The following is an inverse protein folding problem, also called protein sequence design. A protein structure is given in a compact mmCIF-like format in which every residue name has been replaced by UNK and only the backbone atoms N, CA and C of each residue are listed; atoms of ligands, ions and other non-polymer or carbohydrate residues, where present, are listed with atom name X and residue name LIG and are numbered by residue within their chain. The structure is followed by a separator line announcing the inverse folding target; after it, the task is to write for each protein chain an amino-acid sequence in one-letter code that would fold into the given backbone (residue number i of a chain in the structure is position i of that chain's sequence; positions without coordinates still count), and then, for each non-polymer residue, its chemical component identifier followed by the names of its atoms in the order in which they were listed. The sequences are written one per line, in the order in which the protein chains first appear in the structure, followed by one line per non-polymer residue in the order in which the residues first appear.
data_IF_625675179756
#
_entry.id   IF_625675179756
#
_cell.length_a   1.000
_cell.length_b   1.000
_cell.length_c   1.000
_cell.angle_alpha   90.00
_cell.angle_beta   90.00
_cell.angle_gamma   90.00
#
_symmetry.space_group_name_H-M   'P 1'
#
loop_
_entity.id
_entity.type
_entity.pdbx_description
1 polymer ?
#
# COMPACT_ATOMS: atom_id res chain seq x y z
N UNK A 1 7.09 -8.91 -10.38
CA UNK A 1 5.35 -8.37 -9.86
C UNK A 1 5.01 -7.16 -10.59
N UNK A 2 4.32 -7.13 -11.41
CA UNK A 2 3.68 -6.06 -11.87
C UNK A 2 2.91 -5.05 -10.73
N UNK A 3 3.36 -3.95 -10.58
CA UNK A 3 2.48 -2.88 -9.86
C UNK A 3 1.36 -2.04 -10.58
N UNK A 4 0.37 -2.34 -10.09
CA UNK A 4 -1.13 -1.68 -11.14
C UNK A 4 -1.51 -0.45 -10.62
N UNK A 5 -1.53 0.88 -10.58
CA UNK A 5 -2.34 2.09 -10.53
C UNK A 5 -3.55 2.17 -10.46
N UNK A 6 -4.41 2.41 -9.52
CA UNK A 6 -5.92 2.14 -10.01
C UNK A 6 -6.77 3.20 -8.94
N UNK A 7 -8.09 3.52 -8.96
CA UNK A 7 -8.07 4.25 -8.53
C UNK A 7 -9.50 3.64 -7.62
N UNK A 8 -9.89 3.64 -6.52
CA UNK A 8 -11.02 3.22 -5.27
C UNK A 8 -12.27 4.36 -5.77
N UNK A 9 -13.16 3.93 -6.74
CA UNK A 9 -14.38 4.55 -6.84
C UNK A 9 -15.50 3.62 -6.97
N UNK A 10 -16.55 4.49 -6.03
CA UNK A 10 -17.91 3.96 -6.03
C UNK A 10 -17.70 2.14 -5.47
N UNK A 11 -16.62 1.36 -4.85
CA UNK A 11 -16.68 0.04 -5.00
C UNK A 11 -16.46 -0.83 -5.62
N UNK A 12 -15.25 0.20 -6.67
CA UNK A 12 -14.81 -0.61 -8.19
C UNK A 12 -13.56 -0.22 -7.87
N UNK A 13 -12.40 -1.06 -8.10
CA UNK A 13 -11.24 -0.88 -8.43
C UNK A 13 -10.81 -0.88 -9.99
N UNK A 14 -10.70 0.31 -10.60
CA UNK A 14 -10.16 1.25 -11.88
C UNK A 14 -8.81 1.31 -12.45
N UNK A 15 -8.27 0.55 -13.00
CA UNK A 15 -6.78 0.49 -13.28
C UNK A 15 -7.01 1.79 -13.78
N UNK A 16 -5.69 2.73 -13.78
CA UNK A 16 -5.46 3.99 -14.81
C UNK A 16 -4.67 3.75 -16.18
N UNK A 17 -4.32 2.64 -16.23
CA UNK A 17 -3.91 2.25 -17.99
C UNK A 17 -4.22 0.79 -17.87
N UNK A 18 -4.42 0.28 -19.56
CA UNK A 18 -5.18 -1.27 -19.85
C UNK A 18 -3.85 -1.86 -19.67
N UNK A 19 -4.41 -2.94 -18.59
CA UNK A 19 -3.97 -4.17 -18.30
C UNK A 19 -3.64 -5.26 -19.78
N UNK A 20 -2.16 -5.70 -19.20
CA UNK A 20 -2.01 -6.85 -20.31
C UNK A 20 -2.40 -8.22 -20.14
N UNK A 21 -3.56 -9.06 -19.56
CA UNK A 21 -3.65 -9.74 -19.24
C UNK A 21 -4.87 -10.65 -20.31
N UNK A 22 -5.29 -11.78 -20.37
CA UNK A 22 -5.82 -13.19 -21.04
C UNK A 22 -7.04 -12.59 -20.57
N UNK A 23 -8.33 -12.63 -21.64
CA UNK A 23 -9.35 -12.63 -20.90
C UNK A 23 -9.61 -14.07 -19.96
N UNK A 24 -10.68 -13.78 -19.36
CA UNK A 24 -11.02 -14.58 -17.67
C UNK A 24 -9.94 -14.76 -16.67
N UNK A 25 -8.41 -14.21 -17.17
CA UNK A 25 -7.55 -13.90 -15.82
C UNK A 25 -7.41 -13.74 -14.56
N UNK A 26 -7.41 -14.77 -13.78
CA UNK A 26 -7.82 -14.63 -12.09
C UNK A 26 -7.06 -13.47 -11.50
N UNK A 27 -6.82 -13.01 -11.05
CA UNK A 27 -5.52 -11.96 -10.28
C UNK A 27 -6.00 -11.97 -8.69
N UNK A 28 -5.09 -11.33 -8.12
CA UNK A 28 -4.78 -11.96 -6.39
C UNK A 28 -4.87 -10.01 -6.27
N UNK A 29 -5.25 -9.41 -5.71
CA UNK A 29 -5.51 -8.15 -5.50
C UNK A 29 -4.78 -8.17 -3.77
N UNK A 30 -3.69 -7.50 -3.55
CA UNK A 30 -2.67 -6.99 -2.22
C UNK A 30 -3.48 -5.92 -1.95
N UNK A 31 -3.84 -5.49 -0.59
CA UNK A 31 -4.75 -4.00 -0.52
C UNK A 31 -3.76 -4.02 1.10
N UNK A 32 -2.61 -3.13 0.44
CA UNK A 32 -1.49 -3.07 1.40
C UNK A 32 -1.90 -1.07 2.49
N UNK A 33 -2.20 -1.21 3.29
CA UNK A 33 -1.83 0.04 4.28
C UNK A 33 -1.27 0.85 3.80
N UNK A 34 -1.42 2.02 3.57
CA UNK A 34 0.13 3.33 3.58
C UNK A 34 0.61 2.54 5.06
N UNK A 35 1.97 2.50 4.69
CA UNK A 35 2.78 2.75 6.21
C UNK A 35 2.83 3.91 6.77
N UNK A 36 2.55 4.79 5.89
CA UNK A 36 2.62 6.67 6.61
C UNK A 36 1.28 6.66 6.87
N UNK A 37 0.44 6.02 6.51
CA UNK A 37 -1.56 6.46 7.08
C UNK A 37 -1.30 4.88 8.79
N UNK A 38 -0.44 4.09 8.86
CA UNK A 38 -0.53 3.32 9.68
C UNK A 38 0.71 3.73 11.11
N UNK A 39 1.21 4.51 10.55
CA UNK A 39 2.61 5.00 10.89
C UNK A 39 1.70 6.79 11.79
N UNK A 40 1.25 7.29 11.12
CA UNK A 40 0.49 8.23 11.67
C UNK A 40 -0.77 7.89 12.36
N UNK A 41 -1.51 7.03 12.36
CA UNK A 41 -2.51 6.29 13.27
C UNK A 41 -1.76 5.96 14.57
N UNK A 42 -0.41 5.09 14.35
CA UNK A 42 0.36 5.10 15.89
C UNK A 42 0.34 6.01 16.55
N UNK A 43 1.30 7.46 15.35
CA UNK A 43 0.95 8.75 16.27
C UNK A 43 0.03 8.77 17.66
N UNK A 44 -0.98 8.81 17.47
CA UNK A 44 -1.87 9.30 18.75
C UNK A 44 -1.60 8.90 19.48
N UNK A 45 -0.91 7.33 19.75
CA UNK A 45 -0.69 7.03 21.01
C UNK A 45 0.94 7.57 21.28
N UNK A 46 1.26 8.89 21.19
CA UNK A 46 2.09 9.73 21.85
C UNK A 46 3.08 8.84 22.55
N UNK A 47 4.25 8.26 21.41
CA UNK A 47 5.88 8.54 22.37
C UNK A 47 6.34 9.02 21.72
N UNK A 48 6.84 9.99 22.62
CA UNK A 48 7.54 12.03 22.31
C UNK A 48 9.05 10.90 21.92
N UNK A 49 9.40 9.84 21.52
CA UNK A 49 10.90 9.72 21.02
C UNK A 49 10.70 8.21 20.13
N UNK A 50 10.02 8.33 19.16
CA UNK A 50 10.01 7.60 18.11
C UNK A 50 10.95 7.88 17.00
N UNK A 51 12.15 7.36 16.26
CA UNK A 51 12.95 7.75 15.46
C UNK A 51 11.95 7.30 14.08
N UNK A 52 11.47 7.72 13.31
CA UNK A 52 10.35 7.06 12.03
C UNK A 52 11.05 7.57 11.21
N UNK A 53 12.31 7.25 10.88
CA UNK A 53 13.42 7.33 9.63
C UNK A 53 13.73 5.66 10.15
N UNK A 54 14.52 5.66 11.03
CA UNK A 54 15.35 4.37 11.11
C UNK A 54 13.98 3.24 11.03
N UNK A 55 12.12 3.53 11.57
CA UNK A 55 11.57 2.42 11.31
C UNK A 55 10.84 2.17 10.00
N UNK A 56 10.99 3.26 9.01
CA UNK A 56 10.66 3.47 8.06
C UNK A 56 11.51 2.34 7.15
N UNK A 57 13.23 2.70 7.73
CA UNK A 57 14.55 1.89 7.12
C UNK A 57 14.28 0.29 7.23
N UNK A 58 13.89 -0.17 8.67
CA UNK A 58 13.86 -1.23 8.84
C UNK A 58 12.81 -2.19 8.15
N UNK A 59 11.72 -1.36 7.65
CA UNK A 59 10.78 -1.68 7.32
C UNK A 59 11.01 -2.79 5.67
N UNK A 60 11.52 -1.19 5.05
CA UNK A 60 11.83 -2.26 3.43
C UNK A 60 12.44 -2.94 3.60
N UNK A 61 13.77 -2.76 4.66
CA UNK A 61 15.07 -4.06 4.47
C UNK A 61 14.57 -5.59 4.97
N UNK A 62 12.73 -5.32 5.52
CA UNK A 62 12.71 -6.63 5.74
C UNK A 62 11.79 -7.09 5.00
N UNK A 63 11.46 -6.86 3.65
CA UNK A 63 10.78 -7.41 2.36
C UNK A 63 11.52 -7.96 0.99
#
# INVERSE_FOLDING_TARGET
MEVVEAVYENGVLKPLKKLNLPEHARVRIVITPDVDEILDSMLIRKVEKIDYKRLKEAYYESL
#
